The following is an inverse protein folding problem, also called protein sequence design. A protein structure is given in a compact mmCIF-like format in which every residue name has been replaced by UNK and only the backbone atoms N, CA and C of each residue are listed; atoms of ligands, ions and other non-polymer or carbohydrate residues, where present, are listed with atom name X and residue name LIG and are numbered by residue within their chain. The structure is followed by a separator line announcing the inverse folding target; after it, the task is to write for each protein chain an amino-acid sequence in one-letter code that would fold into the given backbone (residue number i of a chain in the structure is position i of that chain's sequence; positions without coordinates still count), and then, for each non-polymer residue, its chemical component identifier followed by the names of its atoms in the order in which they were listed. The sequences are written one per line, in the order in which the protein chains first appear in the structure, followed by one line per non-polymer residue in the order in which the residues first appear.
data_IF_134889388694
#
_entry.id   IF_134889388694
#
_cell.length_a   1.000
_cell.length_b   1.000
_cell.length_c   1.000
_cell.angle_alpha   90.00
_cell.angle_beta   90.00
_cell.angle_gamma   90.00
#
_symmetry.space_group_name_H-M   'P 1'
#
loop_
_entity.id
_entity.type
_entity.pdbx_description
1 polymer ?
#
# COMPACT_ATOMS: atom_id res chain seq x y z
N UNK A 1 -16.93 -23.38 -14.29
CA UNK A 1 -16.46 -22.30 -13.39
C UNK A 1 -15.26 -22.21 -13.28
N UNK A 2 -15.19 -20.84 -13.75
CA UNK A 2 -13.83 -19.71 -13.46
C UNK A 2 -13.90 -19.54 -12.65
N UNK A 3 -12.68 -20.01 -11.54
CA UNK A 3 -12.62 -18.94 -9.98
C UNK A 3 -11.22 -17.84 -10.67
N UNK A 4 -12.12 -16.54 -10.51
CA UNK A 4 -11.53 -15.84 -11.07
C UNK A 4 -10.31 -15.44 -9.30
N UNK A 5 -9.17 -15.34 -9.24
CA UNK A 5 -8.22 -15.15 -8.07
C UNK A 5 -8.21 -13.55 -7.33
N UNK A 6 -9.23 -12.71 -7.99
CA UNK A 6 -9.26 -11.29 -7.26
C UNK A 6 -10.47 -10.83 -6.88
N UNK A 7 -11.88 -11.52 -6.79
CA UNK A 7 -13.04 -11.25 -6.20
C UNK A 7 -13.27 -10.59 -4.81
N UNK A 8 -12.17 -10.09 -4.40
CA UNK A 8 -12.13 -9.00 -3.40
C UNK A 8 -12.98 -7.95 -3.25
N UNK A 9 -14.57 -8.29 -3.34
CA UNK A 9 -15.05 -6.97 -3.32
C UNK A 9 -15.32 -5.83 -2.51
N UNK A 10 -14.50 -6.21 -1.22
CA UNK A 10 -13.94 -5.09 -0.11
C UNK A 10 -13.03 -5.68 0.64
N UNK A 11 -11.90 -4.92 1.22
CA UNK A 11 -10.74 -5.28 2.39
C UNK A 11 -11.21 -5.32 2.94
N UNK A 12 -10.39 -6.83 3.59
CA UNK A 12 -10.75 -7.13 4.91
C UNK A 12 -9.46 -6.88 5.62
N UNK A 13 -9.41 -6.95 6.72
CA UNK A 13 -9.02 -6.42 8.12
C UNK A 13 -8.14 -8.22 8.58
N UNK A 14 -7.24 -8.19 9.08
CA UNK A 14 -6.24 -9.38 9.77
C UNK A 14 -5.69 -8.55 10.93
N UNK A 15 -5.15 -9.91 11.67
CA UNK A 15 -4.00 -9.38 12.28
C UNK A 15 -2.61 -10.06 12.18
N UNK A 16 -1.88 -9.82 12.53
CA UNK A 16 -0.52 -10.94 11.97
C UNK A 16 0.43 -10.18 13.20
N UNK A 17 1.60 -10.84 12.97
CA UNK A 17 2.45 -10.74 14.40
C UNK A 17 3.78 -10.95 13.50
N UNK A 18 4.50 -9.60 14.30
CA UNK A 18 6.18 -9.68 14.05
C UNK A 18 6.67 -10.29 14.95
N UNK A 19 7.90 -10.92 15.00
CA UNK A 19 8.76 -11.23 16.20
C UNK A 19 9.34 -10.81 16.44
N UNK A 20 9.64 -10.59 17.29
CA UNK A 20 10.89 -9.84 18.15
C UNK A 20 11.50 -10.28 19.37
N UNK A 21 13.14 -10.09 19.40
CA UNK A 21 13.58 -10.25 21.06
C UNK A 21 12.69 -9.58 21.90
N UNK A 22 12.21 -10.21 23.16
CA UNK A 22 11.75 -9.56 24.00
C UNK A 22 13.19 -9.32 25.11
N UNK A 23 13.13 -8.11 25.38
CA UNK A 23 13.80 -7.69 26.54
C UNK A 23 13.56 -8.47 28.38
N UNK A 24 12.72 -8.84 28.33
CA UNK A 24 12.58 -9.80 29.43
C UNK A 24 13.32 -11.03 29.49
N UNK A 25 14.04 -11.62 29.06
CA UNK A 25 15.52 -12.23 29.43
C UNK A 25 16.65 -11.64 29.80
N UNK A 26 16.79 -10.17 29.48
CA UNK A 26 17.93 -9.66 30.16
C UNK A 26 17.53 -9.79 31.25
N UNK A 27 16.12 -9.03 31.87
CA UNK A 27 15.83 -8.55 33.49
C UNK A 27 15.90 -9.96 33.76
N UNK A 28 15.74 -11.40 33.19
CA UNK A 28 15.13 -12.73 33.93
C UNK A 28 14.14 -12.95 34.64
N UNK A 29 13.26 -12.57 34.08
CA UNK A 29 11.48 -11.77 34.21
C UNK A 29 10.76 -12.85 33.06
N UNK A 30 9.28 -12.59 33.38
CA UNK A 30 8.26 -13.15 32.57
C UNK A 30 7.69 -11.66 32.08
N UNK A 31 7.59 -11.36 30.74
CA UNK A 31 6.58 -10.40 30.29
C UNK A 31 5.23 -10.33 30.00
N UNK A 32 4.48 -9.49 30.35
CA UNK A 32 2.92 -9.42 30.47
C UNK A 32 2.39 -8.82 29.63
N UNK A 33 2.69 -8.36 28.10
CA UNK A 33 1.73 -7.25 27.31
C UNK A 33 0.86 -7.02 26.98
N UNK A 34 0.20 -5.64 27.23
CA UNK A 34 -1.33 -5.54 26.76
C UNK A 34 -1.67 -5.97 25.81
N UNK A 35 -0.79 -5.73 24.65
CA UNK A 35 -1.07 -6.29 23.15
C UNK A 35 -0.23 -6.73 23.00
N UNK A 36 -0.68 -8.23 22.02
CA UNK A 36 0.10 -8.96 21.34
C UNK A 36 -0.07 -10.14 22.63
N UNK A 37 1.50 -10.87 22.58
CA UNK A 37 1.55 -11.91 23.63
C UNK A 37 3.21 -12.15 23.61
N UNK A 38 3.78 -12.94 24.70
CA UNK A 38 5.42 -13.18 24.44
C UNK A 38 5.97 -14.49 24.66
N UNK A 39 6.28 -15.40 24.29
CA UNK A 39 6.41 -16.61 24.17
C UNK A 39 7.98 -16.86 23.98
N UNK A 40 8.52 -17.98 24.94
CA UNK A 40 10.21 -18.55 25.08
C UNK A 40 10.74 -16.95 24.44
N UNK A 41 10.53 -16.03 25.49
CA UNK A 41 11.50 -14.90 25.18
C UNK A 41 11.75 -14.10 23.74
N UNK A 42 10.33 -14.45 23.34
CA UNK A 42 9.93 -13.46 22.01
C UNK A 42 8.78 -13.18 21.77
N UNK A 43 8.92 -11.63 21.79
CA UNK A 43 7.74 -10.51 21.66
C UNK A 43 7.11 -10.89 20.28
N UNK A 44 5.32 -10.95 20.39
CA UNK A 44 4.87 -11.28 19.09
C UNK A 44 4.14 -9.51 19.25
N UNK A 45 4.73 -8.69 18.54
CA UNK A 45 4.07 -7.66 18.23
C UNK A 45 2.69 -7.28 16.72
N UNK A 46 1.97 -7.30 17.52
CA UNK A 46 0.41 -7.30 16.51
C UNK A 46 0.50 -6.73 15.53
N UNK A 47 0.48 -6.22 14.15
CA UNK A 47 0.39 -5.65 13.17
C UNK A 47 -1.21 -5.78 12.59
N UNK A 48 -1.77 -4.47 12.19
CA UNK A 48 -2.76 -4.85 10.91
C UNK A 48 -2.24 -5.33 9.42
N UNK A 49 -2.54 -6.36 9.12
CA UNK A 49 -3.35 -6.30 7.89
C UNK A 49 -4.22 -6.30 7.11
N UNK A 50 -4.20 -5.72 5.88
CA UNK A 50 -5.40 -5.39 4.68
C UNK A 50 -5.35 -6.17 3.80
N UNK A 51 -6.30 -7.07 3.54
CA UNK A 51 -6.04 -7.56 1.98
C UNK A 51 -7.10 -6.72 1.22
N UNK A 52 -6.32 -6.32 0.10
CA UNK A 52 -6.86 -5.67 -1.06
C UNK A 52 -7.45 -5.95 -2.18
N UNK A 53 -8.13 -6.03 -2.82
CA UNK A 53 -8.90 -6.38 -4.12
C UNK A 53 -7.37 -6.10 -5.21
N UNK A 54 -6.83 -6.88 -6.23
CA UNK A 54 -6.21 -6.51 -7.20
C UNK A 54 -6.81 -5.67 -7.87
N UNK A 55 -5.45 -4.68 -8.33
CA UNK A 55 -5.81 -3.76 -9.13
C UNK A 55 -6.06 -4.13 -10.80
N UNK A 56 -6.96 -3.75 -11.42
CA UNK A 56 -7.17 -3.77 -12.92
C UNK A 56 -6.59 -2.61 -13.44
N UNK A 57 -6.05 -2.54 -14.75
CA UNK A 57 -5.36 -1.54 -15.51
C UNK A 57 -6.49 -0.52 -15.67
N UNK A 58 -6.71 0.60 -15.41
CA UNK A 58 -6.95 1.87 -15.92
C UNK A 58 -7.40 2.01 -14.38
N UNK A 59 -7.04 1.80 -13.23
CA UNK A 59 -7.98 1.83 -12.00
C UNK A 59 -7.72 3.34 -11.50
N UNK A 60 -6.68 4.18 -12.05
CA UNK A 60 -6.12 5.51 -11.90
C UNK A 60 -7.21 6.32 -12.61
N UNK A 61 -7.80 6.10 -13.58
CA UNK A 61 -8.57 6.49 -14.15
C UNK A 61 -10.11 7.11 -13.70
N UNK A 62 -10.47 6.59 -12.44
CA UNK A 62 -11.28 6.77 -11.16
C UNK A 62 -12.67 6.50 -11.66
N UNK A 63 -13.04 5.22 -12.46
CA UNK A 63 -14.10 4.44 -12.75
C UNK A 63 -14.05 3.23 -12.37
N UNK A 64 -15.12 2.87 -10.81
CA UNK A 64 -15.47 1.52 -10.90
C UNK A 64 -14.53 1.07 -9.35
N UNK A 65 -14.16 0.12 -9.20
CA UNK A 65 -13.51 -0.55 -8.36
C UNK A 65 -11.87 -0.55 -8.00
N UNK A 66 -10.99 0.04 -8.88
CA UNK A 66 -9.67 0.80 -8.82
C UNK A 66 -9.88 2.09 -7.84
N UNK A 67 -11.17 2.49 -7.59
CA UNK A 67 -10.64 4.45 -6.59
C UNK A 67 -10.70 3.88 -4.93
N UNK A 68 -11.79 2.15 -5.07
CA UNK A 68 -12.01 1.82 -3.32
C UNK A 68 -10.60 1.30 -3.02
N UNK A 69 -9.77 0.89 -3.88
CA UNK A 69 -8.53 -0.07 -3.69
C UNK A 69 -7.76 0.99 -3.42
N UNK A 70 -7.11 2.33 -3.97
CA UNK A 70 -6.18 3.15 -3.85
C UNK A 70 -7.06 3.87 -2.66
N UNK A 71 -8.08 4.06 -2.36
CA UNK A 71 -8.61 4.65 -0.74
C UNK A 71 -7.93 3.50 0.37
N UNK A 72 -7.98 2.40 0.26
CA UNK A 72 -7.78 1.34 1.01
C UNK A 72 -5.73 1.58 1.34
N UNK A 73 -5.27 1.68 0.13
CA UNK A 73 -3.57 1.94 0.04
C UNK A 73 -3.64 3.33 0.85
N UNK A 74 -4.64 4.21 0.76
CA UNK A 74 -4.23 5.50 1.12
C UNK A 74 -4.01 5.90 3.10
N UNK A 75 -4.74 4.00 3.34
CA UNK A 75 -4.76 4.17 5.04
C UNK A 75 -4.05 3.29 5.45
N UNK A 76 -2.98 2.39 4.30
CA UNK A 76 -1.90 1.35 4.62
C UNK A 76 -0.97 2.52 4.82
N UNK A 77 0.46 1.67 5.87
CA UNK A 77 2.04 2.29 5.84
C UNK A 77 3.02 1.68 4.94
N UNK A 78 2.51 0.68 4.45
CA UNK A 78 3.29 -0.28 3.36
C UNK A 78 2.46 -0.83 2.59
N UNK A 79 2.68 -1.47 1.87
CA UNK A 79 1.91 -1.84 0.41
C UNK A 79 3.30 -3.70 0.47
N UNK A 80 2.86 -4.52 0.62
CA UNK A 80 3.00 -5.99 -0.09
C UNK A 80 2.99 -6.18 -1.23
N UNK A 81 3.17 -6.67 -2.38
CA UNK A 81 3.10 -7.08 -3.47
C UNK A 81 3.53 -8.37 -3.48
N UNK A 82 2.81 -9.29 -3.90
CA UNK A 82 2.60 -10.67 -4.33
C UNK A 82 2.95 -11.32 -5.71
N UNK A 83 4.23 -11.60 -6.19
CA UNK A 83 4.45 -12.03 -7.43
C UNK A 83 4.45 -13.30 -7.90
N UNK A 84 4.01 -13.99 -8.94
CA UNK A 84 3.93 -15.10 -9.18
C UNK A 84 5.40 -15.51 -9.85
N UNK A 85 6.32 -15.64 -8.97
CA UNK A 85 7.57 -16.02 -10.15
C UNK A 85 7.62 -17.03 -11.15
N UNK A 86 6.82 -18.29 -11.73
CA UNK A 86 6.46 -19.37 -11.96
C UNK A 86 6.41 -18.47 -13.46
N UNK A 87 5.32 -17.53 -13.82
CA UNK A 87 4.99 -17.21 -15.24
C UNK A 87 3.78 -17.85 -15.55
N UNK A 88 3.19 -18.95 -14.69
CA UNK A 88 2.02 -19.67 -14.63
C UNK A 88 0.57 -18.54 -14.53
N UNK A 89 0.73 -17.61 -14.66
CA UNK A 89 -0.62 -16.14 -14.44
C UNK A 89 -0.21 -15.22 -15.44
N UNK A 90 -1.10 -14.55 -16.08
CA UNK A 90 -1.18 -13.58 -16.76
C UNK A 90 -1.53 -12.08 -15.86
N UNK A 91 -1.46 -10.70 -16.37
CA UNK A 91 -1.87 -9.80 -15.77
C UNK A 91 -2.98 -9.81 -15.63
N UNK A 92 -4.14 -11.03 -15.89
CA UNK A 92 -5.74 -10.71 -15.14
C UNK A 92 -5.94 -11.99 -14.18
N UNK A 93 -4.74 -12.39 -13.87
CA UNK A 93 -4.56 -13.46 -12.78
C UNK A 93 -5.36 -15.08 -13.31
N UNK A 94 -5.32 -14.99 -14.98
CA UNK A 94 -5.99 -16.50 -15.05
C UNK A 94 -4.80 -17.02 -15.41
N UNK A 95 -4.62 -18.57 -15.31
CA UNK A 95 -4.05 -19.34 -15.50
C UNK A 95 -3.71 -19.50 -17.19
N UNK A 96 -1.88 -19.28 -17.05
CA UNK A 96 -1.31 -19.72 -18.41
C UNK A 96 -0.04 -20.56 -18.28
N UNK A 97 -0.18 -21.40 -19.39
CA UNK A 97 1.28 -22.41 -19.60
C UNK A 97 2.68 -21.70 -18.37
N UNK A 98 3.29 -22.54 -18.00
CA UNK A 98 4.37 -21.45 -16.90
C UNK A 98 5.30 -21.26 -17.72
N UNK A 99 6.27 -20.27 -17.33
CA UNK A 99 6.88 -19.45 -18.21
C UNK A 99 6.54 -18.59 -19.55
N UNK A 100 4.85 -18.83 -19.47
CA UNK A 100 4.63 -17.69 -20.52
C UNK A 100 4.41 -16.15 -20.03
N UNK A 101 3.92 -16.29 -19.21
CA UNK A 101 3.90 -14.25 -18.12
C UNK A 101 5.67 -13.81 -17.52
N UNK A 102 6.21 -12.60 -18.02
CA UNK A 102 7.05 -12.04 -17.54
C UNK A 102 6.55 -11.43 -15.98
N UNK A 103 7.29 -12.14 -15.33
CA UNK A 103 6.50 -11.36 -13.35
C UNK A 103 7.32 -10.27 -13.65
N UNK A 104 8.08 -9.36 -14.51
CA UNK A 104 8.43 -8.27 -14.20
C UNK A 104 7.30 -6.85 -14.84
N UNK A 105 6.51 -7.79 -15.78
CA UNK A 105 5.61 -6.82 -16.40
C UNK A 105 4.42 -6.72 -14.91
N UNK A 106 4.13 -7.25 -14.09
CA UNK A 106 3.63 -7.18 -13.35
C UNK A 106 4.06 -5.86 -12.36
N UNK A 107 5.43 -6.08 -12.25
CA UNK A 107 6.00 -4.72 -11.00
C UNK A 107 5.77 -3.49 -11.26
N UNK A 108 5.99 -3.50 -12.92
CA UNK A 108 5.76 -2.29 -13.91
C UNK A 108 4.54 -1.96 -14.10
N UNK A 109 3.76 -2.65 -14.16
CA UNK A 109 1.87 -2.61 -14.03
C UNK A 109 1.91 -1.78 -12.64
N UNK A 110 1.87 -1.97 -11.73
CA UNK A 110 1.81 -1.37 -10.28
C UNK A 110 2.42 -0.47 -9.77
N UNK A 111 3.29 0.01 -10.36
CA UNK A 111 4.35 0.80 -10.25
C UNK A 111 3.35 2.09 -11.52
N UNK A 112 3.40 1.86 -12.88
CA UNK A 112 2.57 3.00 -14.01
C UNK A 112 1.11 3.70 -12.74
N UNK A 113 0.80 2.45 -12.24
CA UNK A 113 -1.16 2.94 -11.80
C UNK A 113 -0.91 3.38 -10.22
N UNK A 114 0.09 3.31 -9.55
CA UNK A 114 0.37 4.09 -8.10
C UNK A 114 0.84 5.59 -8.76
N UNK A 115 1.81 5.78 -10.03
CA UNK A 115 2.30 7.08 -10.69
C UNK A 115 1.34 7.64 -11.01
N UNK A 116 0.13 7.31 -11.91
CA UNK A 116 -0.76 7.87 -12.51
C UNK A 116 -2.07 8.19 -11.57
N UNK A 117 -1.82 7.36 -10.90
CA UNK A 117 -3.14 7.76 -9.30
C UNK A 117 -2.61 9.28 -8.66
N UNK A 118 -1.37 9.07 -8.53
CA UNK A 118 -0.52 10.56 -7.72
C UNK A 118 -0.73 11.58 -8.62
N UNK A 119 -0.35 11.51 -9.71
CA UNK A 119 -0.26 12.21 -10.99
C UNK A 119 -1.80 13.20 -10.91
N UNK A 120 -2.93 12.20 -10.88
CA UNK A 120 -4.13 12.86 -10.78
C UNK A 120 -4.31 13.62 -9.69
N UNK A 121 -4.05 12.94 -8.83
CA UNK A 121 -4.78 13.93 -7.46
C UNK A 121 -3.91 15.25 -7.05
N UNK A 122 -2.60 15.31 -7.80
CA UNK A 122 -1.64 16.53 -7.59
C UNK A 122 -2.13 17.40 -9.10
N UNK A 123 -2.70 16.90 -10.48
CA UNK A 123 -3.17 17.61 -11.84
C UNK A 123 -4.57 18.05 -10.98
N UNK A 124 -5.50 17.66 -10.52
CA UNK A 124 -6.66 18.20 -9.66
C UNK A 124 -6.93 19.58 -8.73
N UNK A 125 -5.48 19.28 -8.16
CA UNK A 125 -5.52 20.49 -7.25
C UNK A 125 -4.19 21.81 -7.62
N UNK A 126 -3.89 21.32 -8.92
CA UNK A 126 -2.86 21.74 -9.57
C UNK A 126 -2.92 23.59 -9.70
N UNK A 127 -3.99 23.95 -10.27
CA UNK A 127 -4.00 25.26 -10.48
C UNK A 127 -4.63 26.13 -9.57
N UNK A 128 -5.16 25.63 -8.72
CA UNK A 128 -5.27 26.40 -7.34
C UNK A 128 -4.30 26.18 -6.40
N UNK A 129 -3.30 25.09 -6.18
CA UNK A 129 -2.33 25.28 -5.60
C UNK A 129 -1.07 26.29 -6.28
N UNK A 130 -0.67 26.10 -7.29
CA UNK A 130 -0.24 26.94 -8.27
C UNK A 130 -0.53 28.67 -8.00
N UNK A 131 -1.25 28.87 -7.61
CA UNK A 131 -2.03 30.32 -7.91
C UNK A 131 -1.69 30.85 -5.77
N UNK A 132 -2.07 29.91 -5.25
CA UNK A 132 -1.84 29.68 -3.62
C UNK A 132 -0.53 30.37 -3.45
N UNK A 133 0.68 29.33 -3.86
CA UNK A 133 2.16 29.35 -3.57
C UNK A 133 2.60 30.54 -3.99
N UNK A 134 2.17 31.20 -5.42
CA UNK A 134 2.67 32.58 -5.96
C UNK A 134 2.41 33.95 -5.13
N UNK A 135 1.18 33.71 -4.33
CA UNK A 135 0.50 34.88 -3.46
C UNK A 135 1.24 34.53 -1.84
N UNK A 136 0.77 33.55 -1.77
CA UNK A 136 1.79 33.79 -0.31
C UNK A 136 3.84 33.68 -0.03
N UNK A 137 3.58 33.41 -1.32
CA UNK A 137 5.32 33.24 -1.20
C UNK A 137 5.53 31.60 -0.19
N UNK A 138 4.66 31.02 -0.66
CA UNK A 138 5.12 30.28 0.64
C UNK A 138 6.21 29.39 0.47
N UNK A 139 6.99 28.17 0.79
CA UNK A 139 7.78 27.28 0.50
C UNK A 139 6.75 26.52 0.31
N UNK A 140 7.13 25.86 -1.43
CA UNK A 140 6.62 24.66 -1.93
C UNK A 140 6.97 23.49 -1.56
N UNK A 141 7.67 23.20 -0.82
CA UNK A 141 7.93 21.75 0.20
C UNK A 141 6.54 22.08 0.98
N UNK A 142 6.20 23.00 1.88
CA UNK A 142 5.39 23.25 3.11
C UNK A 142 3.96 22.76 1.95
N UNK A 143 3.86 23.78 1.07
CA UNK A 143 2.50 23.65 0.22
C UNK A 143 1.98 22.05 -0.38
N UNK A 144 3.11 21.64 -0.97
CA UNK A 144 3.49 20.00 -1.27
C UNK A 144 2.79 19.31 -0.08
N UNK A 145 3.64 18.79 1.18
CA UNK A 145 3.43 18.21 2.01
C UNK A 145 1.79 18.59 2.54
N UNK A 146 1.42 19.71 2.74
CA UNK A 146 -0.13 20.34 3.16
C UNK A 146 -1.00 19.65 1.62
N UNK A 147 -0.48 19.63 0.37
CA UNK A 147 -1.41 18.78 -0.40
C UNK A 147 -1.89 17.96 -0.10
N UNK A 148 -0.64 16.66 0.08
CA UNK A 148 -0.15 15.54 0.35
C UNK A 148 -0.83 15.03 1.88
N UNK A 149 -0.81 15.82 2.64
CA UNK A 149 -1.15 15.23 3.88
C UNK A 149 -1.98 14.42 3.97
N UNK A 150 -3.19 14.00 3.18
CA UNK A 150 -4.31 12.93 3.43
C UNK A 150 -3.54 11.92 2.80
N UNK A 151 -2.45 11.54 2.20
CA UNK A 151 -1.87 10.44 1.60
C UNK A 151 -0.37 9.62 2.67
N UNK A 152 -0.32 10.33 4.23
CA UNK A 152 0.47 10.53 5.23
C UNK A 152 2.01 11.14 4.47
N UNK A 153 1.94 11.70 3.73
CA UNK A 153 3.23 12.50 3.13
C UNK A 153 3.74 12.94 3.75
N UNK A 154 4.74 13.28 4.52
CA UNK A 154 5.78 14.21 5.28
C UNK A 154 6.57 14.94 4.45
N UNK A 155 7.18 16.02 5.21
CA UNK A 155 8.34 16.93 4.68
C UNK A 155 9.08 16.30 4.07
N UNK A 156 9.54 15.05 4.47
CA UNK A 156 11.08 14.12 4.62
C UNK A 156 10.86 13.92 3.10
N UNK A 157 9.83 13.16 2.88
CA UNK A 157 9.04 12.60 1.44
C UNK A 157 9.10 13.36 -0.09
N UNK A 158 9.44 15.15 0.23
CA UNK A 158 8.86 15.77 -0.95
C UNK A 158 10.50 16.52 -0.63
N UNK A 159 11.69 16.23 0.08
CA UNK A 159 12.93 16.89 -0.24
C UNK A 159 13.78 16.32 -0.96
#
# INVERSE_FOLDING_TARGET
MASYPFTTLKSQEGVAYVKVDCVDSFFNTQCNPRFGFCLNHKRFVPIRLMDVPGLIEGSHTGAGMGLDFLNDIREADVLIHVIDISGSTNAKGESVPALTHDPSEDIQFLDYELNMWYYQILKKGWDKFARQVKQEKASIIKALHKQLSGLKVTEYHVN
#
